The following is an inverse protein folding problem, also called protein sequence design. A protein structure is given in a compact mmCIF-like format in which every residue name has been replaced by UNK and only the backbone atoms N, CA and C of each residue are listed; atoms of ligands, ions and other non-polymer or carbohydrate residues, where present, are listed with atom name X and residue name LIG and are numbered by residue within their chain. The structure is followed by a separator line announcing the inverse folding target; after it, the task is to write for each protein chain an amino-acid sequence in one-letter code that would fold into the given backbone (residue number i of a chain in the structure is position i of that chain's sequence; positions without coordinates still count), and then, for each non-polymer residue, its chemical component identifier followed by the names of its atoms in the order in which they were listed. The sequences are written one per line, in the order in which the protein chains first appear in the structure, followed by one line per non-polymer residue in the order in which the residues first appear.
data_IF_380953441595
#
_entry.id   IF_380953441595
#
_cell.length_a   1.000
_cell.length_b   1.000
_cell.length_c   1.000
_cell.angle_alpha   90.00
_cell.angle_beta   90.00
_cell.angle_gamma   90.00
#
_symmetry.space_group_name_H-M   'P 1'
#
loop_
_entity.id
_entity.type
_entity.pdbx_description
1 polymer ?
#
# COMPACT_ATOMS: atom_id res chain seq x y z
N UNK A 1 6.28 -4.70 -14.12
CA UNK A 1 5.94 -4.65 -15.21
C UNK A 1 7.22 -3.82 -16.15
N UNK A 2 8.33 -5.13 -16.44
CA UNK A 2 9.39 -4.03 -17.23
C UNK A 2 9.07 -3.98 -18.71
N UNK A 3 9.44 -3.32 -19.60
CA UNK A 3 9.47 -2.91 -20.67
C UNK A 3 10.70 -2.48 -21.28
N UNK A 4 11.56 -3.57 -21.87
CA UNK A 4 13.19 -3.66 -22.33
C UNK A 4 13.56 -2.63 -23.33
N UNK A 5 12.45 -2.07 -24.47
CA UNK A 5 13.07 -1.52 -25.14
C UNK A 5 12.85 0.39 -24.77
N UNK A 6 12.09 0.09 -23.94
CA UNK A 6 12.19 1.71 -23.73
C UNK A 6 12.92 1.77 -21.68
N UNK A 7 13.38 0.84 -21.41
CA UNK A 7 14.27 0.78 -20.04
C UNK A 7 13.14 1.34 -18.75
N UNK A 8 11.81 1.14 -19.31
CA UNK A 8 10.81 2.05 -18.26
C UNK A 8 10.41 0.39 -17.65
N UNK A 9 10.22 0.96 -15.74
CA UNK A 9 9.90 -0.21 -15.18
C UNK A 9 8.19 -0.26 -14.31
N UNK A 10 7.00 -0.22 -14.60
CA UNK A 10 6.21 -0.47 -13.78
C UNK A 10 5.36 -0.96 -13.07
N UNK A 11 4.65 -0.74 -11.88
CA UNK A 11 3.94 -1.09 -10.40
C UNK A 11 2.79 -1.09 -11.44
N UNK A 12 1.80 -2.11 -11.33
CA UNK A 12 0.15 -1.65 -11.11
C UNK A 12 -0.41 -1.43 -9.94
N UNK A 13 -0.65 -0.46 -9.49
CA UNK A 13 -1.46 0.24 -7.84
C UNK A 13 -2.70 0.71 -8.09
N UNK A 14 -3.38 0.95 -7.08
CA UNK A 14 -4.86 1.50 -6.87
C UNK A 14 -4.47 2.76 -6.80
N UNK A 15 -5.23 3.69 -7.45
CA UNK A 15 -5.92 5.07 -6.79
C UNK A 15 -6.47 5.14 -5.73
N UNK A 16 -6.44 6.35 -4.91
CA UNK A 16 -7.38 6.45 -3.74
C UNK A 16 -9.02 6.69 -4.52
N UNK A 17 -8.91 6.97 -5.75
CA UNK A 17 -10.93 6.07 -6.15
C UNK A 17 -10.66 4.87 -6.61
N UNK A 18 -9.79 3.96 -6.31
CA UNK A 18 -9.82 2.60 -6.65
C UNK A 18 -9.97 2.04 -8.30
N UNK A 19 -9.34 3.50 -9.16
CA UNK A 19 -8.97 2.90 -10.50
C UNK A 19 -7.21 2.09 -10.45
N UNK A 20 -7.11 1.23 -11.77
CA UNK A 20 -5.78 0.92 -12.01
C UNK A 20 -4.66 2.29 -12.43
N UNK A 21 -3.42 2.09 -11.92
CA UNK A 21 -2.84 2.83 -12.50
C UNK A 21 -1.66 2.50 -12.59
N UNK A 22 -1.16 2.75 -13.95
CA UNK A 22 0.96 2.36 -13.81
C UNK A 22 1.66 3.12 -13.43
N UNK A 23 2.21 2.68 -12.32
CA UNK A 23 2.99 3.59 -11.74
C UNK A 23 4.46 3.15 -11.84
N UNK A 24 5.28 4.45 -12.18
CA UNK A 24 7.24 4.23 -12.75
C UNK A 24 7.19 4.19 -11.64
N UNK A 25 8.21 3.05 -11.33
CA UNK A 25 9.64 2.76 -10.36
C UNK A 25 10.62 2.60 -10.72
N UNK A 26 11.67 2.38 -9.83
CA UNK A 26 13.42 2.42 -10.14
C UNK A 26 13.33 0.91 -10.54
N UNK A 27 14.61 1.28 -11.19
CA UNK A 27 15.81 -0.24 -11.65
C UNK A 27 15.76 -1.40 -10.37
N UNK A 28 16.05 -0.52 -9.39
CA UNK A 28 16.61 -1.31 -7.94
C UNK A 28 14.77 -2.16 -7.53
N UNK A 29 13.48 -1.12 -7.23
CA UNK A 29 12.58 -1.87 -7.18
C UNK A 29 11.93 -2.89 -7.99
N UNK A 30 12.63 -2.95 -9.31
CA UNK A 30 12.15 -3.93 -10.44
C UNK A 30 12.76 -4.77 -10.42
N UNK A 31 13.98 -5.04 -8.99
CA UNK A 31 13.92 -6.71 -8.47
C UNK A 31 13.32 -6.92 -7.88
N UNK A 32 12.54 -6.93 -7.25
CA UNK A 32 11.60 -7.44 -6.27
C UNK A 32 10.55 -7.20 -6.54
N UNK A 33 9.86 -8.22 -5.98
CA UNK A 33 7.96 -8.68 -5.68
C UNK A 33 8.12 -8.39 -4.35
N UNK A 34 6.70 -8.14 -4.15
CA UNK A 34 6.11 -8.26 -2.58
C UNK A 34 4.59 -9.22 -2.67
N UNK A 35 4.52 -9.93 -1.98
CA UNK A 35 3.29 -11.05 -1.81
C UNK A 35 2.93 -11.61 -0.45
N UNK A 36 1.69 -11.50 -0.05
CA UNK A 36 1.09 -11.43 0.93
C UNK A 36 1.16 -13.06 0.76
N UNK A 37 1.89 -13.86 2.12
CA UNK A 37 0.62 -15.40 2.65
C UNK A 37 -0.38 -15.05 2.58
N UNK A 38 -0.99 -16.33 2.04
CA UNK A 38 -2.36 -16.47 2.62
C UNK A 38 -2.80 -17.80 3.10
N UNK A 39 -1.62 -18.11 3.05
CA UNK A 39 -1.50 -20.19 4.30
C UNK A 39 -0.50 -20.12 4.95
N UNK A 40 -0.41 -20.44 6.17
CA UNK A 40 0.74 -20.77 6.92
C UNK A 40 1.38 -21.76 6.67
N UNK A 41 3.06 -22.07 6.37
CA UNK A 41 3.48 -23.27 5.82
C UNK A 41 4.69 -23.13 6.82
N UNK A 42 5.15 -23.75 7.45
CA UNK A 42 6.15 -23.86 8.73
C UNK A 42 6.23 -22.81 9.43
N UNK A 43 7.04 -22.12 9.58
CA UNK A 43 7.04 -21.03 10.53
C UNK A 43 6.97 -19.68 10.21
N UNK A 44 6.19 -19.81 9.01
CA UNK A 44 5.75 -18.42 8.50
C UNK A 44 3.98 -18.54 8.71
N UNK A 45 3.56 -17.06 9.09
CA UNK A 45 2.11 -17.05 9.46
C UNK A 45 1.17 -16.64 8.66
N UNK A 46 0.26 -16.62 8.42
CA UNK A 46 -0.69 -16.43 7.23
C UNK A 46 -0.56 -14.57 7.46
N UNK A 47 -0.98 -13.68 6.57
CA UNK A 47 -0.94 -12.39 6.52
C UNK A 47 0.60 -11.67 6.23
N UNK A 48 1.31 -12.10 6.84
CA UNK A 48 3.26 -12.28 6.88
C UNK A 48 3.77 -11.80 5.05
N UNK A 49 4.20 -11.36 4.81
CA UNK A 49 4.40 -10.56 3.70
C UNK A 49 6.29 -11.19 3.16
N UNK A 50 5.57 -12.10 1.92
CA UNK A 50 7.23 -12.33 1.64
C UNK A 50 7.81 -11.39 -0.02
N UNK A 51 9.05 -11.16 0.34
CA UNK A 51 9.86 -10.35 -0.50
C UNK A 51 10.94 -11.12 -1.24
N UNK A 52 10.34 -11.63 -2.40
CA UNK A 52 11.24 -11.98 -2.71
C UNK A 52 12.10 -11.41 -4.34
N UNK A 53 12.99 -11.70 -4.34
CA UNK A 53 14.26 -10.80 -4.86
C UNK A 53 14.20 -11.56 -6.66
N UNK A 54 14.00 -11.21 -7.72
CA UNK A 54 13.91 -11.68 -8.83
C UNK A 54 15.37 -12.10 -9.48
N UNK A 55 16.30 -11.08 -8.94
CA UNK A 55 17.48 -11.64 -9.48
C UNK A 55 18.64 -13.25 -8.77
N UNK A 56 18.07 -13.05 -7.30
CA UNK A 56 19.18 -13.90 -6.51
C UNK A 56 17.86 -15.36 -6.40
N UNK A 57 17.14 -15.48 -6.34
CA UNK A 57 15.91 -15.90 -5.90
C UNK A 57 15.91 -16.50 -4.67
N UNK A 58 16.41 -15.49 -3.66
CA UNK A 58 15.95 -15.12 -2.57
C UNK A 58 15.07 -14.42 -1.80
N UNK A 59 14.44 -15.21 -0.53
CA UNK A 59 13.23 -15.18 -0.41
C UNK A 59 13.32 -14.57 1.26
N UNK A 60 12.94 -13.22 1.48
CA UNK A 60 13.28 -12.20 2.53
C UNK A 60 11.71 -12.68 3.83
N UNK A 61 11.28 -12.88 4.55
CA UNK A 61 9.68 -12.99 5.53
C UNK A 61 10.49 -11.78 5.88
N UNK A 62 9.13 -10.92 5.87
CA UNK A 62 8.33 -9.86 6.86
C UNK A 62 7.18 -10.11 7.57
N UNK A 63 7.22 -10.42 8.99
CA UNK A 63 6.26 -10.51 10.24
C UNK A 63 5.60 -9.03 9.91
N UNK A 64 3.98 -9.50 10.18
CA UNK A 64 2.77 -8.81 9.96
C UNK A 64 2.82 -8.41 11.55
N UNK A 65 3.08 -6.96 12.19
CA UNK A 65 2.84 -6.73 13.65
C UNK A 65 2.57 -5.03 13.27
N UNK A 66 2.42 -4.87 14.60
CA UNK A 66 1.36 -3.11 14.61
C UNK A 66 2.77 -2.49 14.64
N UNK A 67 2.75 -1.15 13.92
CA UNK A 67 3.80 0.05 14.01
C UNK A 67 4.68 -0.61 12.41
N UNK A 68 3.60 -1.47 11.85
CA UNK A 68 4.51 -1.19 10.42
C UNK A 68 3.45 -0.46 9.39
N UNK A 69 3.80 0.02 8.25
CA UNK A 69 3.41 0.62 6.84
C UNK A 69 2.59 -0.27 6.37
N UNK A 70 1.08 -0.25 6.22
CA UNK A 70 0.45 -0.97 5.35
C UNK A 70 -0.58 -0.18 4.11
N UNK A 71 -0.41 -1.12 3.02
CA UNK A 71 -1.85 -0.37 2.11
C UNK A 71 -3.01 -1.32 2.16
N UNK A 72 -4.26 -0.35 1.69
CA UNK A 72 -4.87 -1.14 2.14
C UNK A 72 -5.58 -1.43 0.38
N UNK A 73 -5.75 -2.16 -0.09
CA UNK A 73 -5.88 -3.09 -1.54
C UNK A 73 -7.50 -3.28 -1.71
N UNK A 74 -8.58 -2.94 -0.73
CA UNK A 74 -9.85 -3.36 -0.92
C UNK A 74 -10.53 -2.30 0.20
N UNK A 75 -12.27 -2.20 -0.65
CA UNK A 75 -13.28 -1.45 -0.20
C UNK A 75 -12.76 0.04 -0.57
N UNK A 76 -13.58 0.61 0.53
CA UNK A 76 -13.77 2.26 0.40
C UNK A 76 -12.66 3.15 1.02
N UNK A 77 -11.85 1.83 1.62
CA UNK A 77 -10.50 2.90 2.09
C UNK A 77 -8.71 2.50 1.00
N UNK A 78 -9.70 1.87 0.02
CA UNK A 78 -8.51 1.13 -1.48
C UNK A 78 -7.50 2.66 -1.21
N UNK A 79 -6.17 2.06 -1.16
CA UNK A 79 -5.28 2.92 -1.79
C UNK A 79 -4.38 3.67 -0.77
N UNK A 80 -5.37 3.89 0.29
CA UNK A 80 -5.05 4.64 1.65
C UNK A 80 -3.55 3.56 2.35
N UNK A 81 -2.47 4.61 2.60
CA UNK A 81 -1.73 3.94 3.05
C UNK A 81 -1.22 4.64 4.36
N UNK A 82 -0.91 3.62 5.41
CA UNK A 82 -0.73 4.21 6.83
C UNK A 82 -0.09 3.08 7.88
N UNK A 83 0.37 3.49 9.40
CA UNK A 83 1.01 2.52 10.15
C UNK A 83 -0.45 1.95 10.92
N UNK A 84 -0.04 0.66 10.90
CA UNK A 84 -1.08 -0.38 12.17
C UNK A 84 -0.53 0.36 13.54
N UNK A 85 -1.57 1.34 14.21
CA UNK A 85 -1.66 1.62 15.45
C UNK A 85 -2.50 -0.15 16.18
N UNK A 86 -3.27 -0.36 16.06
CA UNK A 86 -4.32 -1.63 16.80
C UNK A 86 -5.16 -2.50 16.00
N UNK A 87 -4.63 -3.61 16.54
CA UNK A 87 -5.38 -4.91 15.99
C UNK A 87 -6.39 -5.70 17.06
N UNK A 88 -7.95 -5.06 16.41
CA UNK A 88 -8.79 -5.83 17.04
C UNK A 88 -9.25 -6.85 16.75
N UNK A 89 -9.02 -8.07 17.61
CA UNK A 89 -9.68 -9.30 17.15
C UNK A 89 -11.07 -9.63 17.50
N UNK A 90 -11.59 -10.53 16.82
CA UNK A 90 -12.86 -10.70 16.71
C UNK A 90 -13.21 -12.18 16.43
N UNK A 91 -13.67 -13.37 17.57
CA UNK A 91 -13.78 -14.78 17.11
C UNK A 91 -15.29 -14.48 16.38
N UNK A 92 -14.76 -15.33 15.02
CA UNK A 92 -15.78 -15.63 14.45
C UNK A 92 -15.88 -14.57 13.23
N UNK A 93 -14.61 -13.75 13.36
CA UNK A 93 -15.22 -12.55 12.46
C UNK A 93 -13.47 -11.97 11.68
N UNK A 94 -13.26 -11.88 10.66
CA UNK A 94 -11.85 -10.70 10.24
C UNK A 94 -11.75 -9.97 11.59
N UNK A 95 -10.31 -9.77 11.68
CA UNK A 95 -9.71 -9.20 12.79
C UNK A 95 -9.89 -7.68 11.81
N UNK A 96 -9.81 -6.68 12.92
CA UNK A 96 -10.38 -4.84 12.56
C UNK A 96 -9.08 -4.37 12.58
N UNK A 97 -8.05 -3.72 11.59
CA UNK A 97 -7.14 -3.05 12.02
C UNK A 97 -6.99 -1.43 11.92
N UNK A 98 -7.11 -0.88 13.05
CA UNK A 98 -7.16 0.84 13.11
C UNK A 98 -5.48 1.25 12.65
N UNK A 99 -5.90 1.78 11.77
CA UNK A 99 -4.63 2.62 10.68
C UNK A 99 -4.67 3.78 10.55
N UNK A 100 -3.49 4.60 10.86
CA UNK A 100 -2.96 6.13 11.30
C UNK A 100 -2.50 6.54 10.00
N UNK A 101 -3.07 7.43 8.69
CA UNK A 101 -1.69 7.73 7.94
C UNK A 101 -0.93 8.81 8.30
N UNK A 102 -0.07 9.62 7.21
CA UNK A 102 0.79 10.61 7.61
C UNK A 102 0.09 11.91 7.94
N UNK A 103 -1.39 12.58 7.63
CA UNK A 103 -1.82 13.42 8.01
C UNK A 103 -2.74 13.29 9.33
N UNK A 104 -2.36 12.48 10.45
CA UNK A 104 -2.24 11.92 11.69
C UNK A 104 -4.28 11.49 11.37
N UNK A 105 -4.59 10.83 9.97
CA UNK A 105 -6.44 10.78 10.27
C UNK A 105 -6.37 9.20 10.65
N UNK A 106 -6.74 8.52 11.13
CA UNK A 106 -7.29 7.28 11.47
C UNK A 106 -8.21 6.89 10.66
N UNK A 107 -8.44 5.51 10.78
CA UNK A 107 -9.38 4.79 9.90
C UNK A 107 -9.18 3.31 10.45
N UNK A 108 -10.75 2.59 10.19
CA UNK A 108 -10.03 0.98 10.50
C UNK A 108 -10.63 0.57 8.92
N UNK A 109 -10.37 -0.90 8.85
CA UNK A 109 -10.18 -1.89 7.60
C UNK A 109 -10.41 -3.30 8.30
N UNK A 110 -10.98 -4.45 7.29
CA UNK A 110 -10.60 -5.62 8.13
C UNK A 110 -9.21 -6.10 7.61
N UNK A 111 -8.50 -7.09 8.39
CA UNK A 111 -6.88 -7.85 7.89
C UNK A 111 -7.43 -8.24 6.43
N UNK A 112 -8.13 -8.90 5.88
CA UNK A 112 -8.59 -8.82 4.63
C UNK A 112 -7.98 -8.43 3.52
N UNK A 113 -8.35 -7.08 3.65
CA UNK A 113 -8.09 -5.55 2.60
C UNK A 113 -6.64 -5.65 3.17
N UNK A 114 -5.78 -5.75 3.32
CA UNK A 114 -4.79 -4.90 3.94
C UNK A 114 -3.67 -5.92 3.23
N UNK A 115 -2.32 -4.66 2.87
CA UNK A 115 -1.14 -5.87 2.23
C UNK A 115 -0.03 -4.95 2.95
N UNK A 116 1.06 -5.53 3.78
CA UNK A 116 2.69 -4.42 3.86
C UNK A 116 2.80 -4.02 2.84
N UNK A 117 3.61 -3.12 3.31
CA UNK A 117 4.13 -2.45 2.53
C UNK A 117 5.82 -1.94 2.55
N UNK A 118 6.04 -2.49 3.26
CA UNK A 118 7.22 -2.20 4.32
C UNK A 118 8.07 -2.92 5.51
N UNK A 119 8.68 -2.24 5.86
CA UNK A 119 9.41 -2.61 7.62
C UNK A 119 9.28 -1.10 8.50
N UNK A 120 8.89 -1.66 9.81
CA UNK A 120 8.73 -0.58 10.33
C UNK A 120 7.82 0.77 9.37
N UNK A 121 8.33 1.94 9.65
CA UNK A 121 7.68 3.18 9.62
C UNK A 121 7.89 3.45 7.89
N UNK A 122 8.70 3.35 6.85
CA UNK A 122 9.15 2.93 5.76
C UNK A 122 8.59 2.02 5.09
N UNK A 123 8.27 2.60 3.66
CA UNK A 123 7.56 1.45 2.36
C UNK A 123 8.79 1.24 1.68
N UNK A 124 8.56 0.16 1.47
CA UNK A 124 9.70 -0.38 0.26
C UNK A 124 9.38 -0.23 -1.14
N UNK A 125 8.41 -0.12 -1.11
CA UNK A 125 7.44 0.42 -2.32
C UNK A 125 7.11 1.26 -2.59
N UNK A 126 7.76 2.37 -3.91
CA UNK A 126 7.43 3.64 -4.38
C UNK A 126 5.68 4.20 -4.36
N UNK A 127 5.34 4.71 -3.62
CA UNK A 127 4.09 5.25 -3.88
C UNK A 127 3.23 5.99 -4.99
N UNK A 128 1.86 6.19 -5.27
CA UNK A 128 1.46 7.08 -6.19
C UNK A 128 1.39 8.14 -6.05
N UNK A 129 1.17 9.20 -6.68
CA UNK A 129 0.81 10.66 -6.22
C UNK A 129 -0.56 10.61 -5.38
N UNK A 130 0.23 11.32 -4.64
CA UNK A 130 -0.41 11.72 -3.17
C UNK A 130 -0.28 10.55 -1.69
N UNK A 131 0.74 9.91 -2.23
CA UNK A 131 1.20 9.07 -1.05
C UNK A 131 0.51 8.04 0.00
N UNK A 132 -1.01 7.78 -0.91
CA UNK A 132 -1.82 7.44 0.38
C UNK A 132 -2.70 7.87 0.86
N UNK A 133 -2.88 9.43 0.80
CA UNK A 133 -3.93 10.02 1.20
C UNK A 133 -4.91 10.62 0.79
N UNK A 134 -5.83 9.75 0.94
CA UNK A 134 -7.25 10.30 0.84
C UNK A 134 -7.73 11.38 1.25
N UNK A 135 -7.73 12.63 0.27
CA UNK A 135 -8.76 13.74 0.80
C UNK A 135 -10.12 13.51 1.11
N UNK A 136 -10.91 14.41 2.21
CA UNK A 136 -12.24 14.26 2.40
C UNK A 136 -12.87 15.09 0.80
N UNK A 137 -14.41 15.11 1.09
CA UNK A 137 -14.80 15.29 -0.79
C UNK A 137 -14.31 17.25 -0.89
N UNK A 138 -14.76 17.60 0.08
CA UNK A 138 -14.39 19.29 0.55
C UNK A 138 -13.17 19.93 0.07
N UNK A 139 -11.89 19.31 0.58
CA UNK A 139 -10.70 19.48 0.26
C UNK A 139 -10.07 19.18 -0.92
N UNK A 140 -11.13 18.20 -1.25
CA UNK A 140 -10.64 17.42 -3.25
C UNK A 140 -11.41 18.63 -4.06
N UNK A 141 -12.45 19.37 -3.52
CA UNK A 141 -13.06 19.91 -4.90
C UNK A 141 -12.55 21.46 -4.38
N UNK A 142 -12.28 22.02 -3.36
CA UNK A 142 -11.07 22.73 -3.12
C UNK A 142 -9.91 23.17 -3.85
N UNK A 143 -8.61 22.06 -4.26
CA UNK A 143 -7.55 21.61 -4.67
C UNK A 143 -8.25 22.12 -5.98
N UNK A 144 -9.54 21.00 -6.52
CA UNK A 144 -9.75 21.01 -7.87
C UNK A 144 -9.66 22.60 -8.74
N UNK A 145 -10.71 23.35 -7.64
CA UNK A 145 -10.71 24.60 -7.80
C UNK A 145 -9.94 25.90 -8.55
N UNK A 146 -8.75 25.20 -7.11
CA UNK A 146 -7.70 26.07 -7.07
C UNK A 146 -6.67 25.50 -8.66
N UNK A 147 -6.43 24.56 -8.87
CA UNK A 147 -5.89 24.30 -9.63
C UNK A 147 -6.40 24.68 -11.63
N UNK A 148 -8.05 24.93 -11.37
CA UNK A 148 -8.50 25.51 -12.47
C UNK A 148 -8.33 26.64 -12.55
N UNK A 149 -8.47 27.56 -11.44
CA UNK A 149 -7.48 28.94 -11.44
C UNK A 149 -6.44 29.12 -11.86
N UNK A 150 -5.89 27.96 -11.57
CA UNK A 150 -4.06 28.76 -11.89
C UNK A 150 -3.45 28.48 -13.38
N UNK A 151 -4.56 27.72 -14.11
CA UNK A 151 -4.61 27.36 -15.16
C UNK A 151 -5.08 28.24 -16.34
N UNK A 152 -5.75 29.14 -16.01
CA UNK A 152 -6.65 30.01 -16.57
C UNK A 152 -6.01 31.90 -16.28
N UNK A 153 -4.87 31.76 -15.89
CA UNK A 153 -3.98 33.21 -15.66
C UNK A 153 -2.79 33.04 -16.38
#
# INVERSE_FOLDING_TARGET
MSIPKTNENFHLLYDTKGRFRLHSMKDEEAKFTLARSLMCILEQRADDTIRHDLESNKINFIKFEIGIVVMVIGRRNRDRVGVIKNREKHKGSFDTLHIQDNTDHEFATCLANVFNNGKGSNPWVTLPKGKGIKLIIIKEARERLAAQGSATS
#
